data_IF_802618657890
#
_entry.id   IF_802618657890
#
_cell.length_a   1.000
_cell.length_b   1.000
_cell.length_c   1.000
_cell.angle_alpha   90.00
_cell.angle_beta   90.00
_cell.angle_gamma   90.00
#
_symmetry.space_group_name_H-M   'P 1'
#
loop_
_entity.id
_entity.type
_entity.pdbx_description
1 polymer ?
#
# COMPACT_ATOMS: atom_id res chain seq x y z
N UNK A 1 1.64 34.68 -3.51
CA UNK A 1 1.92 33.42 -3.21
C UNK A 1 0.69 32.81 -2.85
N UNK A 2 -0.98 32.85 -3.68
CA UNK A 2 -1.96 32.33 -3.48
C UNK A 2 -2.38 30.81 -5.26
N UNK A 3 -1.26 30.93 -5.86
CA UNK A 3 -1.79 29.95 -6.97
C UNK A 3 -0.96 28.77 -6.50
N UNK A 4 -0.05 28.62 -5.84
CA UNK A 4 0.54 26.71 -5.34
C UNK A 4 -0.87 26.46 -4.91
N UNK A 5 -1.39 27.29 -3.67
CA UNK A 5 -2.68 26.70 -2.78
C UNK A 5 -3.98 25.94 -3.79
N UNK A 6 -4.29 27.31 -4.73
CA UNK A 6 -5.45 26.67 -5.89
C UNK A 6 -5.16 25.59 -6.98
N UNK A 7 -4.24 25.61 -7.47
CA UNK A 7 -3.29 24.36 -7.80
C UNK A 7 -3.80 22.78 -7.34
N UNK A 8 -3.35 22.96 -5.52
CA UNK A 8 -2.77 21.99 -4.77
C UNK A 8 -4.46 21.14 -4.88
N UNK A 9 -5.53 22.07 -4.19
CA UNK A 9 -6.78 21.89 -3.79
C UNK A 9 -7.74 20.71 -5.49
N UNK A 10 -7.14 21.43 -6.77
CA UNK A 10 -7.63 21.28 -7.77
C UNK A 10 -7.27 19.67 -8.29
N UNK A 11 -5.65 19.56 -8.16
CA UNK A 11 -5.04 18.64 -8.40
C UNK A 11 -5.79 17.57 -7.32
N UNK A 12 -5.97 17.60 -6.02
CA UNK A 12 -6.47 16.79 -4.90
C UNK A 12 -7.91 16.23 -5.81
N UNK A 13 -8.62 17.23 -6.29
CA UNK A 13 -10.27 16.74 -6.46
C UNK A 13 -10.06 16.12 -7.71
N UNK A 14 -8.86 16.04 -8.36
CA UNK A 14 -8.85 15.01 -9.27
C UNK A 14 -8.81 13.37 -9.14
N UNK A 15 -8.42 13.29 -7.80
CA UNK A 15 -8.38 11.87 -6.89
C UNK A 15 -9.66 11.42 -5.95
N UNK A 16 -10.71 12.48 -6.20
CA UNK A 16 -11.80 12.29 -5.22
C UNK A 16 -11.12 13.13 -3.62
N UNK A 17 -10.20 13.61 -3.11
CA UNK A 17 -9.94 13.55 -1.94
C UNK A 17 -10.65 14.24 -1.20
N UNK A 18 -11.03 13.96 -0.23
CA UNK A 18 -10.42 12.85 0.54
C UNK A 18 -10.48 11.82 0.14
N UNK A 19 -9.52 10.82 -0.51
CA UNK A 19 -10.08 9.87 -0.52
C UNK A 19 -9.75 8.27 -0.13
N UNK A 20 -10.04 7.13 -0.55
CA UNK A 20 -9.60 5.75 0.50
C UNK A 20 -8.01 5.44 -0.03
N UNK A 21 -7.84 5.87 -1.19
CA UNK A 21 -6.24 5.65 -1.58
C UNK A 21 -4.90 6.10 -0.43
N UNK A 22 -4.59 5.50 0.58
CA UNK A 22 -3.66 6.14 1.47
C UNK A 22 -2.19 5.98 0.64
N UNK A 23 -2.17 4.99 -0.99
CA UNK A 23 -0.98 5.60 -1.48
C UNK A 23 -1.03 7.08 -2.67
N UNK A 24 -2.60 7.22 -2.80
CA UNK A 24 -2.27 9.06 -2.97
C UNK A 24 -2.33 9.70 -1.83
N UNK A 25 -2.98 9.57 -0.67
CA UNK A 25 -2.90 10.48 0.12
C UNK A 25 -1.26 10.56 0.87
N UNK A 26 -0.96 9.94 0.39
CA UNK A 26 0.81 9.94 0.96
C UNK A 26 1.75 11.19 0.48
N UNK A 27 1.45 10.54 -1.27
CA UNK A 27 2.05 11.84 -2.26
C UNK A 27 1.50 12.96 -2.40
N UNK A 28 0.07 13.50 -2.05
CA UNK A 28 -0.84 14.47 -1.51
C UNK A 28 -0.17 15.56 -0.43
N UNK A 29 -0.11 14.86 0.61
CA UNK A 29 0.36 15.43 2.02
C UNK A 29 1.67 15.42 2.24
N UNK A 30 2.52 14.95 1.28
CA UNK A 30 3.95 14.92 1.09
C UNK A 30 4.94 14.25 2.33
N UNK A 31 4.15 13.26 2.41
CA UNK A 31 4.98 11.92 3.24
C UNK A 31 5.64 11.08 2.41
N UNK A 32 5.39 10.82 1.31
CA UNK A 32 5.69 9.34 0.27
C UNK A 32 5.99 9.70 -1.16
N UNK A 33 6.45 9.18 -2.14
CA UNK A 33 6.23 9.42 -3.04
C UNK A 33 6.50 11.11 -4.45
N UNK A 34 6.37 11.21 -5.60
CA UNK A 34 6.29 11.89 -5.80
C UNK A 34 5.07 12.58 -7.16
N UNK A 35 4.67 13.63 -7.25
CA UNK A 35 3.53 14.46 -8.07
C UNK A 35 4.01 14.78 -9.27
N UNK A 36 3.80 14.56 -10.09
CA UNK A 36 3.74 15.12 -11.49
C UNK A 36 2.45 15.53 -12.07
N UNK A 37 2.25 17.07 -12.03
CA UNK A 37 1.30 17.44 -12.71
C UNK A 37 1.68 18.39 -14.45
N UNK A 38 0.11 18.11 -15.54
CA UNK A 38 0.27 19.00 -16.52
C UNK A 38 -0.62 19.65 -16.68
N UNK A 39 -0.51 20.80 -17.32
CA UNK A 39 -1.57 21.42 -17.95
C UNK A 39 -2.78 22.20 -16.75
N UNK A 40 -3.78 22.69 -17.07
CA UNK A 40 -4.36 23.45 -16.77
C UNK A 40 -5.93 23.57 -15.69
N UNK A 41 -6.34 23.87 -14.62
CA UNK A 41 -7.61 24.04 -13.80
C UNK A 41 -8.43 24.85 -14.71
N UNK A 42 -8.12 25.99 -15.35
CA UNK A 42 -8.92 27.14 -15.54
C UNK A 42 -9.50 26.52 -16.99
N UNK A 43 -8.77 25.48 -17.62
CA UNK A 43 -8.85 24.87 -19.03
C UNK A 43 -9.52 23.52 -19.06
N UNK A 44 -10.17 23.09 -17.66
CA UNK A 44 -10.74 21.98 -17.07
C UNK A 44 -9.29 20.39 -17.60
N UNK A 45 -8.49 20.89 -17.91
CA UNK A 45 -7.86 19.92 -18.81
C UNK A 45 -6.48 19.24 -17.93
N UNK A 46 -6.53 19.89 -16.51
CA UNK A 46 -5.76 19.33 -15.50
C UNK A 46 -5.20 17.27 -15.54
N UNK A 47 -4.51 17.00 -15.29
CA UNK A 47 -4.08 15.82 -15.15
C UNK A 47 -3.01 15.77 -13.85
N UNK A 48 -2.77 13.99 -13.23
CA UNK A 48 -1.59 14.42 -12.64
C UNK A 48 -1.59 12.60 -12.50
N UNK A 49 0.13 12.27 -12.45
CA UNK A 49 0.61 11.13 -11.80
C UNK A 49 1.49 11.20 -10.63
N UNK A 50 0.56 10.47 -9.58
CA UNK A 50 1.79 9.83 -8.53
C UNK A 50 2.60 8.80 -8.94
N UNK A 51 3.07 8.58 -8.04
CA UNK A 51 4.32 7.78 -8.22
C UNK A 51 4.66 7.13 -6.45
N UNK A 52 4.32 6.08 -5.82
CA UNK A 52 4.86 5.73 -4.55
C UNK A 52 5.13 3.84 -4.78
N UNK A 53 6.23 3.81 -4.39
CA UNK A 53 7.05 2.25 -4.45
C UNK A 53 6.60 2.08 -5.89
N UNK A 54 5.79 0.62 -6.25
CA UNK A 54 5.26 -0.03 -6.85
C UNK A 54 4.28 0.51 -7.99
N UNK A 55 3.37 1.56 -6.81
CA UNK A 55 2.02 2.04 -7.51
C UNK A 55 2.41 3.37 -8.47
N UNK A 56 1.74 3.43 -9.66
CA UNK A 56 1.45 4.48 -10.33
C UNK A 56 0.42 4.82 -10.56
N UNK A 57 -0.60 6.18 -10.32
CA UNK A 57 -1.93 6.35 -10.11
C UNK A 57 -2.10 7.82 -11.03
N UNK A 58 -2.90 7.46 -12.30
CA UNK A 58 -3.16 8.57 -12.94
C UNK A 58 -4.50 9.05 -12.98
N UNK A 59 -5.02 10.54 -12.57
CA UNK A 59 -5.87 10.92 -12.62
C UNK A 59 -6.44 12.67 -13.37
N UNK A 60 -7.48 12.84 -13.66
CA UNK A 60 -7.80 13.82 -14.65
C UNK A 60 -7.93 13.36 -15.83
N UNK A 61 -7.34 14.30 -17.01
CA UNK A 61 -7.49 14.05 -18.28
C UNK A 61 -6.57 13.38 -18.86
N UNK A 62 -7.02 12.23 -19.38
CA UNK A 62 -6.08 11.30 -20.29
C UNK A 62 -4.72 12.43 -20.82
N UNK A 63 -3.63 11.61 -21.13
CA UNK A 63 -2.44 12.46 -21.08
C UNK A 63 -1.06 11.35 -21.60
N UNK A 64 -0.62 10.95 -22.59
CA UNK A 64 0.11 9.81 -23.18
C UNK A 64 1.43 10.29 -22.84
N UNK A 65 2.17 11.67 -22.43
CA UNK A 65 3.40 11.64 -21.81
C UNK A 65 2.98 11.32 -20.29
N UNK A 66 1.98 11.70 -19.72
CA UNK A 66 2.08 10.60 -18.32
C UNK A 66 2.40 9.17 -18.29
N UNK A 67 1.97 8.27 -19.50
CA UNK A 67 1.88 7.05 -19.51
C UNK A 67 3.16 6.96 -20.30
N UNK A 68 4.00 7.54 -21.17
CA UNK A 68 4.93 7.01 -22.01
C UNK A 68 6.04 6.57 -20.92
N UNK A 69 6.26 7.23 -19.89
CA UNK A 69 6.96 7.12 -18.87
C UNK A 69 6.86 6.16 -17.30
N UNK A 70 5.90 5.15 -17.82
CA UNK A 70 6.03 4.58 -16.53
C UNK A 70 6.87 3.36 -16.66
N UNK A 71 7.83 3.23 -15.34
CA UNK A 71 9.44 2.08 -14.86
C UNK A 71 8.14 1.43 -13.65
N UNK A 72 6.97 1.65 -13.20
CA UNK A 72 6.62 0.66 -12.27
C UNK A 72 5.70 -0.53 -12.51
N UNK A 73 6.09 -1.41 -11.91
CA UNK A 73 5.12 -2.68 -12.22
C UNK A 73 3.26 -2.60 -12.16
N UNK A 74 2.91 -1.78 -11.75
CA UNK A 74 1.34 -1.17 -11.36
C UNK A 74 0.73 -0.06 -11.45
N UNK A 75 -0.10 0.01 -12.27
CA UNK A 75 -0.76 0.91 -12.50
C UNK A 75 -2.31 0.88 -12.26
N UNK A 76 -2.73 2.17 -11.64
CA UNK A 76 -4.17 2.55 -11.17
C UNK A 76 -4.90 3.88 -11.92
N UNK A 77 -5.94 3.52 -12.76
CA UNK A 77 -6.58 4.85 -13.56
C UNK A 77 -7.44 4.85 -12.74
N UNK A 78 -7.48 6.56 -12.47
CA UNK A 78 -8.59 6.79 -11.64
C UNK A 78 -10.07 7.12 -12.12
N UNK A 79 -9.85 7.52 -13.33
CA UNK A 79 -10.79 7.15 -14.45
C UNK A 79 -10.80 6.45 -15.58
N UNK A 80 -11.75 5.99 -16.10
CA UNK A 80 -12.31 5.44 -16.97
C UNK A 80 -11.23 5.41 -18.17
N UNK A 81 -11.04 6.85 -18.97
CA UNK A 81 -10.82 7.22 -19.52
C UNK A 81 -9.05 7.16 -20.53
N UNK A 82 -8.58 6.96 -18.91
CA UNK A 82 -6.88 6.52 -19.39
C UNK A 82 -6.12 5.36 -19.53
N UNK A 83 -7.68 4.03 -19.67
CA UNK A 83 -7.60 3.01 -20.01
C UNK A 83 -6.92 2.38 -21.62
N UNK A 84 -7.84 3.36 -22.42
CA UNK A 84 -7.19 2.71 -23.81
C UNK A 84 -5.56 3.60 -23.73
N UNK A 85 -5.10 4.49 -23.28
CA UNK A 85 -3.70 5.28 -23.25
C UNK A 85 -2.82 4.21 -23.04
N UNK A 86 -2.92 3.43 -21.56
CA UNK A 86 -2.59 2.59 -20.77
C UNK A 86 -2.09 1.63 -21.56
N UNK A 87 -3.13 0.94 -22.00
CA UNK A 87 -3.29 -0.45 -23.04
C UNK A 87 -1.87 -0.15 -24.32
N UNK A 88 -2.16 1.12 -24.92
CA UNK A 88 -1.36 1.69 -26.02
C UNK A 88 -0.36 1.50 -25.85
N UNK A 89 0.29 2.38 -24.58
CA UNK A 89 1.93 2.55 -24.33
C UNK A 89 2.37 1.76 -23.63
N UNK A 90 1.98 0.94 -22.87
CA UNK A 90 1.99 -0.45 -21.71
C UNK A 90 1.62 -1.60 -22.46
N UNK A 91 1.59 -2.12 -23.17
CA UNK A 91 0.95 -3.10 -23.85
C UNK A 91 1.69 -4.62 -22.73
N UNK A 92 2.79 -4.36 -21.95
CA UNK A 92 3.72 -5.27 -21.01
C UNK A 92 2.94 -5.53 -19.91
N UNK A 93 1.81 -4.74 -19.47
CA UNK A 93 1.11 -4.23 -18.18
C UNK A 93 0.10 -5.33 -18.35
N UNK A 94 -0.83 -6.11 -17.58
CA UNK A 94 -1.67 -7.10 -17.89
C UNK A 94 -2.80 -6.24 -17.08
N UNK A 95 -4.29 -6.17 -17.40
CA UNK A 95 -5.25 -5.83 -16.29
C UNK A 95 -5.78 -6.81 -15.40
N UNK A 96 -6.02 -6.17 -14.28
CA UNK A 96 -6.44 -7.61 -13.31
C UNK A 96 -7.04 -6.99 -12.06
N UNK A 97 -7.94 -7.24 -11.00
CA UNK A 97 -8.81 -6.29 -10.38
C UNK A 97 -8.32 -6.19 -8.92
N UNK A 98 -8.34 -5.36 -7.99
CA UNK A 98 -7.69 -5.43 -6.91
C UNK A 98 -9.07 -5.07 -6.09
N UNK A 99 -9.08 -5.31 -4.60
CA UNK A 99 -9.99 -4.89 -3.27
C UNK A 99 -10.10 -4.39 -2.77
N UNK A 100 -10.72 -2.97 -2.76
CA UNK A 100 -10.08 -1.98 -1.33
C UNK A 100 -11.07 -2.53 -0.22
N UNK A 101 -10.64 -2.80 1.04
CA UNK A 101 -11.01 -3.26 1.81
C UNK A 101 -11.46 -1.83 2.92
N UNK A 102 -12.71 -2.26 3.25
CA UNK A 102 -12.97 -1.01 4.02
C UNK A 102 -13.81 -1.40 5.53
N UNK A 103 -13.30 -0.69 6.16
CA UNK A 103 -14.05 -0.91 7.95
C UNK A 103 -14.43 0.30 8.55
N UNK A 104 -15.48 0.13 9.37
CA UNK A 104 -15.89 1.34 10.40
C UNK A 104 -15.02 1.78 11.09
N UNK A 105 -14.82 2.88 11.36
CA UNK A 105 -13.84 3.53 12.42
C UNK A 105 -14.35 2.66 13.66
N UNK A 106 -13.29 2.10 14.22
CA UNK A 106 -13.88 1.15 15.88
C UNK A 106 -14.63 0.01 15.47
N UNK A 107 -14.67 -0.12 14.40
CA UNK A 107 -15.62 -1.59 13.90
C UNK A 107 -14.32 -2.88 14.19
N UNK A 108 -12.99 -2.90 14.67
CA UNK A 108 -11.76 -3.79 14.80
C UNK A 108 -12.13 -4.73 16.12
N UNK A 109 -12.35 -6.13 16.12
CA UNK A 109 -12.63 -6.90 17.43
C UNK A 109 -11.39 -7.00 18.18
N UNK A 110 -11.15 -6.20 18.61
CA UNK A 110 -9.54 -6.25 19.33
C UNK A 110 -9.00 -7.61 19.91
N UNK A 111 -9.84 -7.98 20.62
CA UNK A 111 -9.98 -9.67 21.62
C UNK A 111 -9.59 -10.50 20.42
N UNK A 112 -10.46 -10.91 19.13
CA UNK A 112 -10.19 -11.30 18.52
C UNK A 112 -8.45 -11.80 17.63
N UNK A 113 -8.70 -10.04 17.54
CA UNK A 113 -6.67 -9.50 16.85
C UNK A 113 -5.72 -10.17 17.49
N UNK A 114 -6.06 -9.89 19.19
CA UNK A 114 -5.06 -10.34 20.26
C UNK A 114 -4.93 -12.04 20.15
N UNK A 115 -5.96 -12.74 20.01
CA UNK A 115 -6.00 -14.32 19.51
C UNK A 115 -5.42 -14.56 18.60
N UNK A 116 -4.95 -13.76 17.29
CA UNK A 116 -4.88 -13.94 16.12
C UNK A 116 -3.12 -13.46 16.15
N UNK A 117 -3.02 -12.68 16.91
CA UNK A 117 -1.49 -12.14 17.35
C UNK A 117 -0.77 -13.52 17.73
N UNK A 118 -1.49 -13.42 19.25
CA UNK A 118 -1.06 -14.90 19.94
C UNK A 118 -0.86 -16.08 19.19
N UNK A 119 -1.75 -16.45 18.19
CA UNK A 119 -1.75 -17.82 17.22
C UNK A 119 -0.45 -18.22 16.54
N UNK A 120 0.65 -17.24 16.62
CA UNK A 120 1.58 -17.38 16.12
C UNK A 120 2.20 -18.53 16.38
N UNK A 121 2.67 -19.95 15.32
CA UNK A 121 3.31 -20.91 15.76
C UNK A 121 4.35 -20.83 16.87
N UNK A 122 5.17 -21.80 17.72
CA UNK A 122 5.69 -21.20 18.94
C UNK A 122 6.87 -21.86 18.26
N UNK A 123 7.47 -21.91 16.85
CA UNK A 123 8.68 -22.26 16.23
C UNK A 123 8.97 -20.45 15.63
N UNK A 124 7.86 -19.82 15.43
CA UNK A 124 8.71 -17.96 15.58
C UNK A 124 8.35 -17.31 16.43
N UNK A 125 8.55 -15.92 16.30
CA UNK A 125 8.36 -15.07 17.49
C UNK A 125 8.04 -13.84 16.46
N UNK A 126 7.26 -12.82 16.73
CA UNK A 126 6.69 -11.42 16.17
C UNK A 126 7.38 -10.68 17.14
N UNK A 127 8.05 -10.13 16.21
CA UNK A 127 9.11 -8.54 16.75
C UNK A 127 8.76 -7.46 15.99
N UNK A 128 8.58 -5.95 16.15
CA UNK A 128 8.83 -5.05 15.13
C UNK A 128 9.76 -4.69 14.75
N UNK A 129 9.69 -4.31 13.54
CA UNK A 129 10.55 -4.01 12.65
C UNK A 129 11.47 -2.64 12.85
N UNK A 130 12.70 -3.10 13.76
CA UNK A 130 13.95 -2.27 13.78
C UNK A 130 14.56 -1.68 12.76
N UNK A 131 15.30 -1.08 12.88
CA UNK A 131 16.24 -0.31 11.52
C UNK A 131 16.86 -1.93 11.05
N UNK A 132 17.77 -1.91 12.13
CA UNK A 132 18.30 -2.94 11.44
C UNK A 132 17.44 -4.99 11.31
N UNK A 133 16.21 -4.88 11.47
CA UNK A 133 15.65 -5.52 10.91
C UNK A 133 14.73 -5.16 9.28
N UNK A 134 14.87 -3.57 9.29
CA UNK A 134 14.26 -2.80 7.87
C UNK A 134 15.90 -3.09 7.11
N UNK A 135 16.83 -3.24 7.75
CA UNK A 135 17.80 -3.50 6.49
C UNK A 135 18.14 -5.30 6.47
N UNK A 136 17.48 -6.08 6.62
CA UNK A 136 17.36 -6.81 6.29
C UNK A 136 15.66 -7.45 5.30
N UNK A 137 15.40 -6.58 5.56
CA UNK A 137 14.27 -6.52 4.82
C UNK A 137 14.20 -6.26 3.20
N UNK A 138 15.21 -5.14 3.22
CA UNK A 138 15.23 -4.27 2.12
C UNK A 138 16.20 -5.14 1.68
N UNK A 139 17.06 -6.23 1.92
CA UNK A 139 17.77 -7.42 1.14
C UNK A 139 17.60 -8.13 0.19
N UNK A 140 15.96 -8.84 0.90
CA UNK A 140 16.04 -9.79 -0.24
C UNK A 140 14.03 -9.27 -0.91
N UNK A 141 14.04 -9.89 -2.10
CA UNK A 141 13.32 -9.34 -3.05
C UNK A 141 11.66 -9.40 -2.37
N UNK A 142 11.50 -10.91 -2.03
CA UNK A 142 10.19 -11.06 -1.63
C UNK A 142 10.03 -10.61 -0.29
N UNK A 143 10.63 -9.37 0.54
CA UNK A 143 10.01 -8.63 1.34
C UNK A 143 10.90 -7.10 1.08
N UNK A 144 11.08 -6.87 -0.31
CA UNK A 144 11.36 -5.26 -0.08
C UNK A 144 10.29 -4.64 0.33
N UNK A 145 9.41 -4.38 -0.25
CA UNK A 145 7.88 -3.58 0.09
C UNK A 145 7.63 -3.65 1.07
N UNK A 146 7.86 -4.54 2.36
CA UNK A 146 7.61 -4.23 3.70
C UNK A 146 8.39 -2.77 4.41
N UNK A 147 9.82 -2.84 3.58
CA UNK A 147 10.39 -0.94 4.45
C UNK A 147 10.96 -0.32 3.18
N UNK A 148 10.96 -1.02 1.83
CA UNK A 148 11.92 -0.64 0.92
C UNK A 148 11.12 0.90 0.45
N UNK A 149 10.04 1.33 0.00
CA UNK A 149 9.49 2.02 -0.39
C UNK A 149 10.10 3.52 0.67
N UNK A 150 10.54 3.40 1.98
CA UNK A 150 11.72 4.44 3.03
C UNK A 150 12.95 4.83 1.88
N UNK A 151 13.16 6.20 2.28
CA UNK A 151 14.25 6.64 2.13
C UNK A 151 15.54 5.37 2.30
N UNK A 152 15.54 4.86 3.56
CA UNK A 152 16.57 4.25 4.15
C UNK A 152 15.64 3.19 5.24
N UNK A 153 16.73 2.12 6.06
CA UNK A 153 16.34 1.52 6.98
C UNK A 153 16.06 2.51 8.47
N UNK A 154 16.78 3.91 8.89
CA UNK A 154 16.46 4.61 9.60
C UNK A 154 15.34 5.73 9.75
N UNK A 155 15.01 5.79 8.22
CA UNK A 155 13.99 6.60 7.76
C UNK A 155 12.41 5.98 8.46
N UNK A 156 12.69 4.56 7.59
CA UNK A 156 11.67 3.32 8.10
C UNK A 156 11.40 3.49 9.55
N UNK A 157 12.27 3.05 10.18
CA UNK A 157 12.38 3.45 11.96
C UNK A 157 12.06 4.13 12.32
N UNK A 158 11.87 5.74 11.46
CA UNK A 158 11.88 6.59 12.84
C UNK A 158 10.47 7.21 12.09
N UNK A 159 9.69 6.50 10.77
CA UNK A 159 8.32 6.87 10.55
C UNK A 159 7.49 6.15 10.63
N UNK A 160 8.00 4.68 9.53
CA UNK A 160 7.00 4.09 9.63
C UNK A 160 6.51 2.63 10.70
N UNK A 161 5.87 1.59 10.16
CA UNK A 161 5.47 0.70 11.42
C UNK A 161 5.56 -0.24 10.70
N UNK A 162 6.01 -1.47 11.38
CA UNK A 162 5.81 -3.17 10.84
C UNK A 162 6.21 -4.16 11.68
N UNK A 163 5.80 -5.20 11.69
CA UNK A 163 6.29 -6.36 12.84
C UNK A 163 6.33 -7.38 11.77
N UNK A 164 7.85 -7.99 11.87
CA UNK A 164 8.48 -9.23 10.94
C UNK A 164 8.43 -10.76 12.01
N UNK A 165 7.25 -11.81 11.29
CA UNK A 165 7.68 -12.84 12.38
C UNK A 165 9.29 -13.61 11.78
N UNK A 166 10.13 -14.17 12.82
CA UNK A 166 11.38 -14.28 12.91
C UNK A 166 11.10 -15.70 13.39
N UNK A 167 11.98 -17.20 12.43
CA UNK A 167 12.02 -18.09 13.08
C UNK A 167 12.89 -18.23 13.97
N UNK A 168 12.59 -18.71 15.03
CA UNK A 168 13.22 -18.92 16.53
C UNK A 168 14.76 -19.48 16.76
N UNK A 169 14.80 -20.77 15.45
CA UNK A 169 15.76 -21.58 15.33
C UNK A 169 17.28 -20.92 14.38
N UNK A 170 16.86 -19.94 13.81
CA UNK A 170 17.61 -19.53 12.74
C UNK A 170 17.92 -17.72 12.69
N UNK A 171 16.86 -17.52 13.19
CA UNK A 171 16.77 -15.77 13.40
C UNK A 171 16.13 -15.21 11.99
N UNK A 172 15.89 -16.13 11.21
CA UNK A 172 15.46 -15.32 10.09
C UNK A 172 13.95 -15.04 9.59
N UNK A 173 13.91 -13.91 9.01
CA UNK A 173 12.92 -13.45 8.56
C UNK A 173 11.61 -14.26 7.68
N UNK A 174 10.53 -14.71 8.15
CA UNK A 174 9.79 -15.64 7.55
C UNK A 174 8.51 -15.20 6.94
N UNK A 175 7.91 -13.98 7.97
CA UNK A 175 6.93 -13.19 7.33
C UNK A 175 6.70 -11.79 8.03
N UNK A 176 6.31 -10.67 7.31
CA UNK A 176 5.87 -9.49 7.69
C UNK A 176 4.43 -8.76 7.50
N UNK A 177 4.40 -7.73 8.41
CA UNK A 177 3.25 -7.22 8.33
C UNK A 177 3.70 -5.43 8.50
N UNK A 178 3.69 -4.27 7.15
CA UNK A 178 3.99 -3.21 7.26
C UNK A 178 3.64 -2.24 6.91
N UNK A 179 3.67 -0.76 6.95
CA UNK A 179 3.51 0.09 6.26
C UNK A 179 3.93 0.29 4.93
N UNK A 180 3.92 -0.22 3.81
CA UNK A 180 3.82 0.31 2.91
C UNK A 180 3.78 1.33 2.47
N UNK A 181 3.33 2.48 2.63
CA UNK A 181 3.26 4.14 2.85
C UNK A 181 2.28 4.70 3.70
N UNK A 182 2.49 5.73 4.42
CA UNK A 182 2.23 6.78 5.23
C UNK A 182 1.46 7.67 4.77
N UNK A 183 0.36 8.20 5.60
CA UNK A 183 -0.22 9.03 5.18
C UNK A 183 -0.78 9.99 7.25
N UNK A 184 -1.47 11.28 7.00
CA UNK A 184 -1.85 11.58 8.04
C UNK A 184 -3.05 11.04 8.16
N UNK A 185 -3.45 10.21 9.94
CA UNK A 185 -3.85 9.62 10.46
C UNK A 185 -4.12 8.23 10.02
N UNK A 186 -3.00 7.77 9.31
CA UNK A 186 -3.14 5.53 9.54
C UNK A 186 -1.82 5.74 8.17
N UNK A 187 -1.94 4.03 7.51
CA UNK A 187 -0.99 3.43 7.19
C UNK A 187 -1.37 2.58 5.91
N UNK A 188 -0.79 2.65 4.54
CA UNK A 188 -1.09 1.42 3.87
C UNK A 188 -0.14 0.19 3.80
N UNK A 189 -0.99 -0.69 4.42
CA UNK A 189 -0.74 -2.37 4.91
C UNK A 189 -0.27 -3.13 4.00
N UNK A 190 1.17 -3.54 3.67
CA UNK A 190 2.00 -4.81 3.25
C UNK A 190 2.11 -5.97 3.94
N UNK A 191 1.58 -6.86 3.42
CA UNK A 191 2.07 -8.39 3.87
C UNK A 191 2.46 -9.18 2.86
N UNK A 192 3.45 -9.68 3.36
CA UNK A 192 4.70 -10.51 2.38
C UNK A 192 5.42 -11.45 3.36
N UNK A 193 4.73 -12.72 2.76
CA UNK A 193 5.31 -14.36 3.44
C UNK A 193 6.58 -15.15 2.63
N UNK A 194 7.70 -15.66 2.79
CA UNK A 194 8.27 -16.14 2.26
C UNK A 194 7.77 -17.48 2.02
N UNK A 195 8.35 -17.82 0.25
CA UNK A 195 7.30 -19.17 0.00
C UNK A 195 7.37 -20.60 0.68
N UNK A 196 8.89 -20.39 1.45
CA UNK A 196 8.70 -22.05 2.13
C UNK A 196 7.76 -21.85 3.63
N UNK A 197 7.13 -20.79 3.79
CA UNK A 197 7.05 -20.43 5.52
C UNK A 197 5.18 -19.88 5.13
N UNK A 198 4.59 -19.82 4.13
CA UNK A 198 3.24 -19.86 3.34
C UNK A 198 2.22 -21.24 4.05
N UNK A 199 1.32 -20.57 4.42
CA UNK A 199 0.18 -21.21 4.88
C UNK A 199 0.29 -21.64 6.08
N UNK A 200 1.15 -21.04 7.19
CA UNK A 200 1.81 -21.69 8.16
C UNK A 200 0.55 -20.21 9.57
N UNK A 201 0.04 -19.18 8.91
CA UNK A 201 -0.71 -18.57 9.73
C UNK A 201 0.21 -17.40 10.12
N UNK A 202 1.47 -17.34 9.63
CA UNK A 202 2.50 -15.91 10.11
C UNK A 202 1.91 -14.71 9.72
N UNK A 203 1.02 -14.79 8.20
CA UNK A 203 0.47 -13.59 7.79
C UNK A 203 -0.56 -13.02 8.43
N UNK A 204 -1.32 -14.01 8.98
CA UNK A 204 -2.51 -13.49 9.89
C UNK A 204 -2.00 -13.10 10.97
N UNK A 205 -0.78 -13.60 11.70
CA UNK A 205 -0.52 -13.00 13.12
C UNK A 205 0.40 -11.74 12.70
N UNK A 206 0.83 -11.74 11.86
CA UNK A 206 1.83 -10.07 12.05
C UNK A 206 0.87 -9.01 11.18
N UNK A 207 0.14 -8.89 10.69
CA UNK A 207 -1.54 -8.48 10.34
C UNK A 207 -2.27 -7.83 11.66
N UNK A 208 -2.24 -8.92 12.49
CA UNK A 208 -3.47 -8.94 13.62
C UNK A 208 -2.60 -7.74 14.26
N UNK A 209 -1.19 -8.30 14.33
CA UNK A 209 -0.25 -8.12 15.85
C UNK A 209 -0.12 -5.90 15.31
N UNK A 210 -0.08 -5.91 13.57
CA UNK A 210 0.14 -4.40 13.29
C UNK A 210 -1.20 -3.71 13.31
N UNK A 211 -1.93 -4.31 13.14
CA UNK A 211 -3.53 -3.43 13.29
C UNK A 211 -3.78 -2.62 14.81
N UNK A 212 -3.07 -3.72 15.42
CA UNK A 212 -3.44 -3.34 17.04
C UNK A 212 -2.32 -2.33 17.49
N UNK A 213 -1.55 -2.43 17.22
CA UNK A 213 -0.14 -1.37 17.11
C UNK A 213 -1.33 0.12 16.40
N UNK A 214 -2.09 0.18 14.97
CA UNK A 214 -1.69 0.79 14.67
C UNK A 214 -2.85 1.60 15.31
N UNK A 215 -4.26 0.63 15.80
CA UNK A 215 -5.07 1.14 16.97
C UNK A 215 -4.54 1.74 18.02
N UNK A 216 -3.79 1.20 18.86
CA UNK A 216 -3.11 2.43 19.97
C UNK A 216 -2.40 3.08 19.73
N UNK A 217 -1.98 3.93 18.26
CA UNK A 217 -1.09 4.86 18.05
C UNK A 217 -2.21 5.64 17.10
N UNK A 218 -4.07 5.66 17.33
CA UNK A 218 -5.00 6.25 16.69
C UNK A 218 -4.86 6.22 15.73
N UNK A 219 -3.82 5.41 14.56
CA UNK A 219 -3.78 5.41 12.77
C UNK A 219 -4.91 4.29 12.42
N UNK A 220 -5.18 4.41 11.57
CA UNK A 220 -5.85 3.57 10.44
C UNK A 220 -5.14 3.07 9.57
N UNK A 221 -5.35 1.30 10.15
CA UNK A 221 -4.70 0.51 8.73
C UNK A 221 -5.54 0.17 7.55
N UNK A 222 -5.29 0.86 6.41
CA UNK A 222 -5.80 0.92 4.82
C UNK A 222 -5.39 -0.47 4.33
N UNK A 223 -6.19 -0.80 3.93
CA UNK A 223 -5.66 -2.57 3.05
C UNK A 223 -6.33 -2.04 1.90
N UNK A 224 -5.74 -2.36 0.99
CA UNK A 224 -6.26 -2.70 -0.60
C UNK A 224 -5.72 -3.82 -1.01
N UNK A 225 -6.48 -5.17 -1.35
CA UNK A 225 -5.85 -5.98 -1.61
C UNK A 225 -5.56 -6.30 -3.07
N UNK A 226 -4.10 -6.81 -2.96
CA UNK A 226 -3.75 -7.61 -4.56
C UNK A 226 -4.39 -8.58 -4.91
N UNK A 227 -5.25 -9.19 -4.34
CA UNK A 227 -5.20 -10.65 -4.75
C UNK A 227 -6.47 -11.38 -4.10
N UNK A 228 -7.79 -11.68 -4.32
CA UNK A 228 -8.66 -12.64 -3.43
C UNK A 228 -8.20 -13.24 -2.21
N UNK A 229 -7.22 -13.54 -1.68
CA UNK A 229 -6.81 -14.84 -0.77
C UNK A 229 -5.75 -13.35 0.46
N UNK A 230 -5.45 -12.21 -0.55
CA UNK A 230 -5.37 -10.92 0.56
C UNK A 230 -6.36 -10.82 0.91
N UNK A 231 -7.93 -10.36 0.07
CA UNK A 231 -9.04 -9.75 0.89
C UNK A 231 -9.73 -10.82 1.43
N UNK A 232 -9.29 -12.62 1.54
CA UNK A 232 -9.56 -13.40 2.53
C UNK A 232 -8.89 -12.97 3.90
N UNK A 233 -7.78 -12.36 3.62
CA UNK A 233 -7.05 -12.48 5.20
C UNK A 233 -7.68 -11.28 5.78
N UNK A 234 -7.61 -10.29 5.07
CA UNK A 234 -7.94 -8.64 5.60
C UNK A 234 -9.69 -8.91 6.02
N UNK A 235 -10.77 -10.12 5.43
CA UNK A 235 -11.99 -10.24 6.06
C UNK A 235 -11.68 -11.19 7.40
N UNK A 236 -10.74 -11.74 7.76
CA UNK A 236 -10.94 -12.23 8.61
C UNK A 236 -10.33 -11.40 10.15
N UNK A 237 -9.74 -10.40 9.47
CA UNK A 237 -8.70 -9.46 10.54
C UNK A 237 -10.42 -8.21 10.82
N UNK A 238 -11.37 -8.27 9.73
CA UNK A 238 -12.27 -7.39 10.26
C UNK A 238 -13.21 -6.37 9.57
N UNK A 239 -12.03 -6.35 7.98
CA UNK A 239 -12.38 -5.68 7.08
C UNK A 239 -13.39 -6.08 6.35
N UNK A 240 -14.51 -5.37 5.38
CA UNK A 240 -15.30 -6.06 4.28
C UNK A 240 -14.80 -5.55 3.26
N UNK A 241 -14.87 -6.12 1.95
CA UNK A 241 -15.11 -5.81 0.27
C UNK A 241 -15.55 -4.44 0.50
N UNK A 242 -14.85 -3.19 -0.31
CA UNK A 242 -15.27 -2.52 -1.22
C UNK A 242 -15.68 -3.00 -2.71
N UNK A 243 -16.10 -1.70 -3.04
CA UNK A 243 -16.16 -1.93 -4.89
C UNK A 243 -15.11 -2.08 -5.49
N UNK A 244 -14.65 -3.06 -5.98
CA UNK A 244 -13.35 -3.86 -6.97
C UNK A 244 -13.27 -2.56 -7.79
N UNK A 245 -12.13 -2.54 -7.99
CA UNK A 245 -11.11 -1.91 -9.49
C UNK A 245 -10.09 -2.57 -10.48
N UNK A 246 -10.47 -1.78 -11.66
CA UNK A 246 -9.12 -2.79 -12.11
C UNK A 246 -7.95 -1.63 -12.14
N UNK A 247 -7.13 -2.29 -12.58
CA UNK A 247 -5.90 -1.92 -12.07
C UNK A 247 -4.79 -2.50 -13.36
N UNK A 248 -3.47 -2.43 -13.39
CA UNK A 248 -2.54 -2.91 -14.34
C UNK A 248 -1.33 -3.47 -13.64
N UNK A 249 -0.66 -4.73 -13.95
CA UNK A 249 0.47 -4.96 -13.30
C UNK A 249 1.63 -6.02 -14.22
N UNK A 250 2.62 -5.53 -14.02
CA UNK A 250 3.57 -6.23 -14.97
C UNK A 250 3.05 -7.88 -14.89
N UNK A 251 3.53 -8.41 -13.68
CA UNK A 251 3.32 -9.81 -13.99
C UNK A 251 1.75 -9.97 -13.07
N UNK A 252 1.03 -10.87 -13.73
CA UNK A 252 -0.40 -11.35 -13.09
C UNK A 252 0.06 -11.67 -11.50
N UNK A 253 -0.76 -11.74 -10.58
CA UNK A 253 -0.58 -12.12 -8.94
C UNK A 253 -0.92 -13.32 -8.81
N UNK A 254 -0.33 -14.55 -8.74
CA UNK A 254 -0.58 -15.82 -8.49
C UNK A 254 -1.57 -16.49 -7.08
#
# INVERSE_FOLDING_TARGET
MPARKQESEAVKALFHYPCHSFIVRSALEGHMGQVTVRGSSAAATLRARITVGVFTVLAGAPDAELVSGITTSLVVPVQPEWIPLIEAHSPALKPYIRYPMVTATGSFDVRRLQQYAAACPAAYVIEPITEALAERTRKMKWSFDLCGNFRDAADFAARGIGFVALERATGNIAAGASSFAICDGGVEVEVDTAESHQRRGLALACSARLILECLKRGLYPNWDAHVPHSAHLAEKLGYTRGTPYKAYVEELPT
#
